data_IF_655595501317
#
_entry.id   IF_655595501317
#
_cell.length_a   1.000
_cell.length_b   1.000
_cell.length_c   1.000
_cell.angle_alpha   90.00
_cell.angle_beta   90.00
_cell.angle_gamma   90.00
#
_symmetry.space_group_name_H-M   'P 1'
#
loop_
_entity.id
_entity.type
_entity.pdbx_description
1 polymer ?
#
# COMPACT_ATOMS: atom_id res chain seq x y z
N UNK A 1 27.37 8.59 0.22
CA UNK A 1 26.85 7.79 -0.88
C UNK A 1 27.54 7.04 -2.32
N UNK A 2 28.14 8.11 -2.77
CA UNK A 2 28.95 7.31 -3.92
C UNK A 2 30.08 5.95 -3.58
N UNK A 3 30.94 6.18 -2.24
CA UNK A 3 31.57 5.41 -2.14
C UNK A 3 30.56 3.67 -1.32
N UNK A 4 29.59 4.15 -0.97
CA UNK A 4 28.69 2.90 -1.18
C UNK A 4 28.47 2.15 -2.29
N UNK A 5 27.56 3.01 -2.84
CA UNK A 5 27.80 2.61 -4.17
C UNK A 5 29.11 2.10 -5.82
N UNK A 6 30.10 1.97 -5.28
CA UNK A 6 31.38 1.35 -5.50
C UNK A 6 31.36 0.16 -4.49
N UNK A 7 31.85 0.52 -3.37
CA UNK A 7 31.64 -0.77 -3.05
C UNK A 7 30.62 -2.02 -2.96
N UNK A 8 29.21 -1.40 -3.18
CA UNK A 8 28.36 -2.90 -3.11
C UNK A 8 27.72 -3.12 -4.13
N UNK A 9 27.89 -1.91 -4.97
CA UNK A 9 26.74 -1.59 -6.65
C UNK A 9 27.97 -1.14 -7.39
N UNK A 10 28.99 -1.59 -7.48
CA UNK A 10 29.99 -1.58 -8.58
C UNK A 10 29.66 -2.41 -9.98
N UNK A 11 29.17 -3.40 -10.04
CA UNK A 11 28.98 -4.31 -10.96
C UNK A 11 27.46 -4.15 -11.44
N UNK A 12 26.79 -3.17 -10.94
CA UNK A 12 25.70 -2.47 -11.74
C UNK A 12 26.12 -1.63 -12.72
N UNK A 13 25.09 -1.25 -13.92
CA UNK A 13 25.12 -0.50 -14.71
C UNK A 13 24.46 0.97 -14.44
N UNK A 14 24.92 1.88 -15.39
CA UNK A 14 24.65 3.30 -14.55
C UNK A 14 23.38 3.46 -14.35
N UNK A 15 22.38 3.03 -15.00
CA UNK A 15 20.91 2.91 -15.15
C UNK A 15 20.58 2.55 -13.72
N UNK A 16 20.60 1.32 -13.20
CA UNK A 16 20.30 0.56 -12.24
C UNK A 16 21.32 1.09 -11.06
N UNK A 17 22.40 1.45 -11.30
CA UNK A 17 23.10 2.07 -10.12
C UNK A 17 22.81 3.41 -9.33
N UNK A 18 22.10 4.22 -10.95
CA UNK A 18 20.85 5.51 -10.07
C UNK A 18 20.15 4.98 -9.62
N UNK A 19 18.86 4.06 -9.98
CA UNK A 19 17.92 3.47 -9.46
C UNK A 19 18.45 3.19 -7.87
N UNK A 20 19.24 2.70 -7.71
CA UNK A 20 20.03 2.20 -6.36
C UNK A 20 20.25 3.48 -5.11
N UNK A 21 20.52 4.37 -6.08
CA UNK A 21 21.19 5.57 -5.66
C UNK A 21 19.75 6.18 -5.06
N UNK A 22 19.01 6.16 -5.44
CA UNK A 22 17.28 7.01 -5.05
C UNK A 22 16.90 6.35 -4.39
N UNK A 23 16.91 4.53 -4.42
CA UNK A 23 16.52 3.96 -3.03
C UNK A 23 17.29 3.79 -1.82
N UNK A 24 18.44 4.33 -1.77
CA UNK A 24 18.73 4.31 -0.77
C UNK A 24 18.96 5.88 0.03
N UNK A 25 18.79 6.74 -0.76
CA UNK A 25 18.41 8.52 -0.03
C UNK A 25 17.02 7.84 0.30
N UNK A 26 16.11 7.53 -0.19
CA UNK A 26 14.84 7.05 0.63
C UNK A 26 14.89 6.76 1.24
N UNK A 27 15.74 5.29 1.93
CA UNK A 27 15.54 4.84 3.19
C UNK A 27 16.69 5.75 4.36
N UNK A 28 17.23 6.29 4.00
CA UNK A 28 18.12 6.82 4.57
C UNK A 28 16.91 8.12 5.51
N UNK A 29 16.27 8.66 4.62
CA UNK A 29 15.05 9.37 4.89
C UNK A 29 13.82 9.25 5.73
N UNK A 30 13.82 7.56 5.26
CA UNK A 30 12.77 6.49 6.06
C UNK A 30 13.22 6.23 6.95
N UNK A 31 14.64 6.24 7.76
CA UNK A 31 15.55 5.36 8.44
C UNK A 31 15.03 5.15 9.88
N UNK A 32 13.98 5.91 10.51
CA UNK A 32 13.84 5.92 11.94
C UNK A 32 12.00 4.74 12.00
N UNK A 33 11.39 5.10 10.67
CA UNK A 33 10.15 4.02 10.74
C UNK A 33 10.75 3.15 10.30
N UNK A 34 12.16 2.46 8.98
CA UNK A 34 12.79 1.25 8.95
C UNK A 34 13.48 0.64 10.15
N UNK A 35 13.57 1.61 11.38
CA UNK A 35 13.87 0.75 12.13
C UNK A 35 13.32 0.23 13.45
N UNK A 36 12.07 1.33 13.45
CA UNK A 36 11.33 1.14 14.12
C UNK A 36 10.59 -0.40 13.82
N UNK A 37 9.95 -0.58 12.38
CA UNK A 37 9.58 -1.88 12.04
C UNK A 37 10.42 -3.13 12.55
N UNK A 38 11.46 -2.53 11.83
CA UNK A 38 12.89 -3.99 12.22
C UNK A 38 12.77 -4.39 13.60
N UNK A 39 12.38 -3.42 14.67
CA UNK A 39 12.48 -3.79 16.10
C UNK A 39 11.16 -4.23 16.81
N UNK A 40 10.03 -4.54 15.92
CA UNK A 40 9.06 -5.31 15.75
C UNK A 40 9.07 -6.92 15.67
N UNK A 41 8.71 -8.10 16.10
CA UNK A 41 8.88 -9.10 15.81
C UNK A 41 8.00 -9.68 14.79
N UNK A 42 6.65 -9.19 14.69
CA UNK A 42 5.41 -9.21 13.58
C UNK A 42 6.00 -8.66 12.14
N UNK A 43 6.87 -7.86 12.04
CA UNK A 43 7.46 -6.50 11.03
C UNK A 43 8.56 -6.98 10.86
N UNK A 44 9.65 -7.42 11.65
CA UNK A 44 11.36 -7.43 11.03
C UNK A 44 11.92 -8.17 9.87
N UNK A 45 10.73 -9.49 9.44
CA UNK A 45 11.05 -10.16 8.28
C UNK A 45 10.66 -9.14 7.08
N UNK A 46 9.70 -8.39 7.13
CA UNK A 46 9.15 -7.76 6.09
C UNK A 46 9.70 -6.73 5.50
N UNK A 47 9.96 -6.92 4.07
CA UNK A 47 11.34 -5.97 2.90
C UNK A 47 10.71 -5.31 2.67
N UNK A 48 9.09 -4.73 2.46
CA UNK A 48 8.13 -3.56 2.21
C UNK A 48 7.16 -3.54 3.54
N UNK A 49 7.23 -1.96 3.25
CA UNK A 49 5.88 -1.29 4.23
C UNK A 49 5.01 -0.73 3.03
N UNK A 50 3.63 -1.29 3.25
CA UNK A 50 2.48 -0.28 2.68
C UNK A 50 1.81 0.42 3.74
N UNK A 51 1.67 1.78 2.40
CA UNK A 51 0.71 2.96 3.33
C UNK A 51 -0.54 2.33 4.19
N UNK A 52 -0.57 2.84 5.35
CA UNK A 52 -2.00 2.64 6.12
C UNK A 52 -3.18 3.30 5.16
N UNK A 53 -3.90 2.10 5.00
CA UNK A 53 -5.30 2.22 3.96
C UNK A 53 -4.92 1.79 2.38
N UNK A 54 -3.45 1.25 1.91
CA UNK A 54 -3.07 0.48 0.59
C UNK A 54 -3.77 -1.35 0.52
N UNK A 55 -3.92 -1.39 2.66
CA UNK A 55 -4.47 -3.05 2.40
C UNK A 55 -5.76 -2.74 3.48
N UNK A 56 -6.70 -4.15 2.75
CA UNK A 56 -8.11 -4.58 3.11
C UNK A 56 -8.47 -3.89 4.63
N UNK A 57 -8.47 -2.67 4.64
CA UNK A 57 -9.56 -1.91 5.94
C UNK A 57 -10.62 -2.40 6.05
N UNK A 58 -11.33 -2.79 5.31
CA UNK A 58 -12.60 -3.21 5.15
C UNK A 58 -12.42 -4.76 5.31
N UNK A 59 -13.18 -5.49 6.54
CA UNK A 59 -13.38 -6.79 6.88
C UNK A 59 -13.30 -7.76 5.47
N UNK A 60 -13.57 -8.95 5.02
CA UNK A 60 -13.93 -9.88 4.41
C UNK A 60 -14.84 -9.91 3.90
N UNK A 61 -15.94 -9.92 4.67
CA UNK A 61 -17.21 -9.67 4.89
C UNK A 61 -18.02 -8.15 4.01
N UNK A 62 -17.04 -6.90 4.37
CA UNK A 62 -17.33 -5.84 3.89
C UNK A 62 -16.68 -6.06 2.21
N UNK A 63 -15.71 -6.52 1.71
CA UNK A 63 -15.27 -6.54 0.10
C UNK A 63 -16.15 -7.92 -0.32
N UNK A 64 -16.86 -8.86 0.33
CA UNK A 64 -17.95 -9.79 -0.44
C UNK A 64 -18.92 -8.80 -0.87
N UNK A 65 -19.44 -8.31 0.55
CA UNK A 65 -20.60 -6.93 0.56
C UNK A 65 -20.60 -6.39 -0.63
N UNK A 66 -19.19 -5.43 -0.96
CA UNK A 66 -18.81 -4.69 -2.23
C UNK A 66 -19.33 -5.60 -3.46
N UNK A 67 -18.53 -6.56 -3.96
CA UNK A 67 -18.75 -7.59 -4.69
C UNK A 67 -20.02 -7.90 -5.28
N UNK A 68 -21.11 -8.73 -4.43
CA UNK A 68 -22.31 -8.54 -4.29
C UNK A 68 -22.83 -6.92 -5.00
N UNK A 69 -22.87 -6.18 -4.32
CA UNK A 69 -23.76 -5.11 -4.63
C UNK A 69 -23.00 -4.61 -6.15
N UNK A 70 -21.77 -4.68 -6.54
CA UNK A 70 -20.90 -4.39 -8.15
C UNK A 70 -22.22 -5.31 -9.05
N UNK A 71 -22.00 -6.49 -8.36
CA UNK A 71 -23.05 -7.93 -9.42
C UNK A 71 -24.20 -7.09 -9.77
N UNK A 72 -25.04 -7.46 -8.58
CA UNK A 72 -26.41 -6.79 -8.54
C UNK A 72 -26.43 -5.47 -9.80
N UNK A 73 -25.81 -4.61 -9.53
CA UNK A 73 -26.05 -3.33 -10.68
C UNK A 73 -25.76 -3.68 -12.30
N UNK A 74 -24.63 -4.36 -11.80
CA UNK A 74 -24.09 -5.12 -13.86
C UNK A 74 -25.26 -5.85 -13.78
N UNK A 75 -26.44 -6.76 -12.82
CA UNK A 75 -27.07 -7.82 -13.84
C UNK A 75 -27.89 -7.09 -13.93
N UNK A 76 -28.46 -5.94 -13.77
CA UNK A 76 -29.59 -4.46 -13.99
C UNK A 76 -29.10 -4.06 -15.20
N UNK A 77 -27.35 -3.93 -16.09
CA UNK A 77 -26.96 -3.63 -17.21
C UNK A 77 -26.83 -1.54 -16.51
N UNK A 78 -26.57 -1.99 -15.13
CA UNK A 78 -25.83 -0.47 -15.02
C UNK A 78 -24.43 -0.44 -14.57
N UNK A 79 -24.01 0.27 -15.58
CA UNK A 79 -22.56 1.00 -15.29
C UNK A 79 -21.87 1.04 -13.99
N UNK A 80 -21.45 0.79 -13.23
CA UNK A 80 -20.50 0.87 -12.05
C UNK A 80 -19.53 1.67 -12.61
N UNK A 81 -19.70 2.69 -11.93
CA UNK A 81 -18.43 3.62 -12.02
C UNK A 81 -17.22 3.34 -11.21
N UNK A 82 -16.07 3.85 -11.43
CA UNK A 82 -14.75 3.97 -10.30
C UNK A 82 -15.38 5.06 -9.35
N UNK A 83 -15.66 5.46 -9.21
CA UNK A 83 -16.52 6.90 -8.10
C UNK A 83 -17.35 5.95 -7.41
N UNK A 84 -18.46 5.70 -8.03
CA UNK A 84 -19.59 4.96 -7.47
C UNK A 84 -19.15 3.41 -6.67
N UNK A 85 -18.49 3.07 -6.84
CA UNK A 85 -17.52 1.95 -6.17
C UNK A 85 -16.45 2.11 -4.61
N UNK A 86 -16.23 3.77 -4.89
CA UNK A 86 -15.39 3.94 -3.88
C UNK A 86 -16.23 4.53 -2.96
N UNK A 87 -17.21 5.51 -3.31
CA UNK A 87 -18.15 5.43 -2.66
C UNK A 87 -18.89 4.51 -1.45
N UNK A 88 -19.76 3.62 -2.16
CA UNK A 88 -20.12 2.17 -1.43
C UNK A 88 -18.73 1.63 -0.49
N UNK A 89 -17.66 1.66 -1.02
CA UNK A 89 -16.77 1.43 -0.25
C UNK A 89 -16.56 1.76 1.17
N UNK A 90 -16.57 3.12 1.05
CA UNK A 90 -16.55 3.99 2.31
C UNK A 90 -17.82 3.84 3.16
N UNK A 91 -18.75 3.43 2.44
CA UNK A 91 -19.84 3.59 3.32
C UNK A 91 -19.90 2.45 4.10
N UNK A 92 -19.30 1.23 3.64
CA UNK A 92 -18.78 -0.13 4.04
C UNK A 92 -17.90 0.39 5.26
N UNK A 93 -16.88 0.99 5.02
CA UNK A 93 -16.08 0.60 5.83
C UNK A 93 -16.71 1.81 7.32
N UNK A 94 -17.14 2.96 7.01
CA UNK A 94 -17.80 3.42 8.27
C UNK A 94 -19.07 2.54 8.83
N UNK A 95 -19.80 1.47 8.03
CA UNK A 95 -20.23 0.32 8.64
C UNK A 95 -19.71 -0.19 9.74
N UNK A 96 -18.47 -0.22 9.38
CA UNK A 96 -17.52 -1.63 9.93
C UNK A 96 -16.84 -0.80 11.30
N UNK A 97 -16.69 0.58 11.44
CA UNK A 97 -16.67 1.72 12.08
C UNK A 97 -15.41 2.00 11.75
N UNK A 98 -14.72 1.70 10.43
CA UNK A 98 -13.02 2.32 10.16
C UNK A 98 -13.36 4.10 10.23
N UNK A 99 -11.71 4.16 11.03
CA UNK A 99 -11.86 5.83 11.29
C UNK A 99 -11.81 6.34 10.00
N UNK A 100 -12.35 7.71 9.87
CA UNK A 100 -12.27 8.22 8.31
C UNK A 100 -10.51 9.02 8.02
N UNK A 101 -10.61 9.19 6.88
CA UNK A 101 -8.85 8.84 6.29
C UNK A 101 -8.55 7.90 6.48
N UNK A 102 -8.80 6.43 7.41
CA UNK A 102 -8.01 5.05 7.28
C UNK A 102 -8.52 4.32 5.76
N UNK A 103 -9.53 4.65 5.23
CA UNK A 103 -10.00 4.31 3.78
C UNK A 103 -9.86 5.52 2.80
N UNK A 104 -9.21 5.42 1.54
CA UNK A 104 -9.22 6.36 1.18
C UNK A 104 -9.31 6.36 -0.84
#
# INVERSE_FOLDING_TARGET
MPSTLDKYYSHLNASKRESQRKRIYAWEKDRVHIEEMAASASTAVLKSDRKKGTASTISTEGEEGLVEWVNSLRGEGVPVSRLMQQLQAKDIAQEEGVPEGLFE
#
